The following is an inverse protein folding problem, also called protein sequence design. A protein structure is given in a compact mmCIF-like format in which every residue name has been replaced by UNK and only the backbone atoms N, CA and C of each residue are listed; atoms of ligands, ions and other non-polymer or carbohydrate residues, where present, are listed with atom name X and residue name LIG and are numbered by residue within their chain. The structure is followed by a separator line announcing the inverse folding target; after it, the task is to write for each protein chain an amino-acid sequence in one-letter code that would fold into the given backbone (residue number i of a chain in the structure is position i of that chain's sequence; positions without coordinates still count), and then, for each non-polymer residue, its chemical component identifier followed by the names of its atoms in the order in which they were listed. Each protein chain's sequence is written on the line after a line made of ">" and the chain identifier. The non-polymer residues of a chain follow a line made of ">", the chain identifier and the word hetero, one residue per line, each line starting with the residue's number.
data_IF_516984568902
#
_entry.id   IF_516984568902
#
_cell.length_a   1.000
_cell.length_b   1.000
_cell.length_c   1.000
_cell.angle_alpha   90.00
_cell.angle_beta   90.00
_cell.angle_gamma   90.00
#
_symmetry.space_group_name_H-M   'P 1'
#
loop_
_entity.id
_entity.type
_entity.pdbx_description
1 polymer ?
#
# COMPACT_ATOMS: atom_id res chain seq x y z
N UNK A 1 -15.53 -14.40 13.73
CA UNK A 1 -16.48 -13.55 13.87
C UNK A 1 -15.77 -12.59 12.95
N UNK A 2 -17.23 -12.03 12.17
CA UNK A 2 -18.03 -12.50 11.23
C UNK A 2 -17.97 -11.42 9.74
N UNK A 3 -18.68 -12.60 9.31
CA UNK A 3 -18.77 -11.43 7.57
C UNK A 3 -19.11 -10.11 7.77
N UNK A 4 -18.07 -9.64 7.06
CA UNK A 4 -18.65 -8.41 6.87
C UNK A 4 -19.00 -8.40 5.41
N UNK A 5 -20.21 -8.03 5.67
CA UNK A 5 -21.14 -7.75 4.50
C UNK A 5 -20.62 -6.07 3.75
N UNK A 6 -19.48 -6.17 3.53
CA UNK A 6 -18.62 -5.15 2.97
C UNK A 6 -18.61 -5.10 1.55
N UNK A 7 -18.91 -3.96 0.42
CA UNK A 7 -18.51 -3.84 -0.45
C UNK A 7 -17.57 -4.12 -0.97
N UNK A 8 -17.25 -4.45 -2.20
CA UNK A 8 -16.28 -5.19 -3.29
C UNK A 8 -15.13 -4.63 -3.33
N UNK A 9 -13.87 -5.11 -2.33
CA UNK A 9 -12.91 -4.55 -1.54
C UNK A 9 -11.68 -4.75 -3.35
N UNK A 10 -11.47 -3.66 -3.68
CA UNK A 10 -10.31 -3.82 -4.86
C UNK A 10 -8.85 -3.34 -4.48
N UNK A 11 -8.78 -4.33 -5.20
CA UNK A 11 -6.75 -4.02 -5.41
C UNK A 11 -6.34 -3.90 -6.82
N UNK A 12 -5.79 -2.26 -6.59
CA UNK A 12 -5.58 -1.40 -7.86
C UNK A 12 -3.98 -1.40 -7.73
N UNK A 13 -3.35 -2.19 -8.82
CA UNK A 13 -2.20 -2.06 -8.86
C UNK A 13 -1.86 -0.89 -9.77
N UNK A 14 -0.77 -0.09 -9.75
CA UNK A 14 -0.41 1.25 -10.28
C UNK A 14 0.77 0.73 -11.10
N UNK A 15 0.19 0.49 -12.37
CA UNK A 15 1.32 0.88 -13.64
C UNK A 15 1.72 1.90 -13.72
N UNK A 16 3.60 1.88 -13.42
CA UNK A 16 4.08 2.81 -13.91
C UNK A 16 5.50 2.58 -15.01
N UNK A 17 5.74 3.08 -15.64
CA UNK A 17 7.21 2.91 -16.38
C UNK A 17 8.30 2.04 -15.61
N UNK A 18 8.23 2.85 -14.32
CA UNK A 18 9.39 2.35 -13.34
C UNK A 18 9.24 1.10 -12.19
N UNK A 19 8.13 0.75 -12.61
CA UNK A 19 7.70 -0.73 -11.87
C UNK A 19 9.09 -1.85 -12.10
N UNK A 20 9.74 -1.92 -10.38
CA UNK A 20 10.55 -3.09 -10.45
C UNK A 20 9.80 -4.49 -10.72
N UNK A 21 10.84 -5.44 -10.58
CA UNK A 21 10.59 -6.82 -10.39
C UNK A 21 9.73 -7.00 -9.23
N UNK A 22 9.91 -6.53 -8.10
CA UNK A 22 8.68 -6.75 -6.64
C UNK A 22 7.82 -6.99 -7.08
N UNK A 23 7.14 -5.58 -8.22
CA UNK A 23 5.80 -5.24 -8.71
C UNK A 23 4.97 -6.15 -9.10
N UNK A 24 6.12 -6.88 -10.02
CA UNK A 24 5.22 -8.07 -10.92
C UNK A 24 5.47 -9.63 -10.31
N UNK A 25 5.93 -9.78 -9.51
CA UNK A 25 6.12 -10.84 -8.44
C UNK A 25 4.70 -10.79 -7.36
N UNK A 26 4.71 -9.72 -6.89
CA UNK A 26 3.07 -9.32 -6.23
C UNK A 26 2.20 -9.70 -6.95
N UNK A 27 1.97 -8.92 -7.82
CA UNK A 27 1.03 -9.23 -9.04
C UNK A 27 0.63 -10.65 -9.47
N UNK A 28 1.81 -11.71 -9.83
CA UNK A 28 1.57 -12.90 -10.11
C UNK A 28 0.99 -13.13 -8.67
N UNK A 29 1.60 -13.29 -7.49
CA UNK A 29 1.57 -13.94 -6.42
C UNK A 29 -0.06 -13.54 -6.07
N UNK A 30 -0.59 -12.39 -6.23
CA UNK A 30 -1.98 -12.50 -6.11
C UNK A 30 -2.90 -12.64 -6.69
N UNK A 31 -2.89 -13.33 -7.76
CA UNK A 31 -3.64 -13.70 -8.55
C UNK A 31 -4.22 -14.94 -8.67
N UNK A 32 -2.83 -15.95 -8.27
CA UNK A 32 -3.07 -16.93 -7.80
C UNK A 32 -3.52 -17.21 -6.07
N UNK A 33 -4.22 -15.92 -5.28
CA UNK A 33 -5.00 -16.24 -4.25
C UNK A 33 -6.45 -15.45 -4.52
N UNK A 34 -6.57 -14.29 -5.34
CA UNK A 34 -8.02 -13.45 -5.76
C UNK A 34 -8.05 -13.82 -6.51
N UNK A 35 -9.62 -14.04 -6.90
CA UNK A 35 -10.40 -13.97 -8.28
C UNK A 35 -9.89 -12.33 -8.97
N UNK A 36 -9.55 -12.60 -10.16
CA UNK A 36 -9.34 -11.61 -10.88
C UNK A 36 -10.43 -11.05 -11.01
N UNK A 37 -11.79 -10.73 -10.07
CA UNK A 37 -12.57 -10.07 -10.46
C UNK A 37 -12.66 -8.48 -9.27
N UNK A 38 -11.72 -8.70 -8.43
CA UNK A 38 -11.89 -8.17 -7.68
C UNK A 38 -10.14 -7.06 -8.05
N UNK A 39 -8.96 -7.94 -8.66
CA UNK A 39 -7.81 -7.04 -9.28
C UNK A 39 -8.13 -5.87 -10.75
N UNK A 40 -7.63 -4.62 -9.98
CA UNK A 40 -7.14 -4.29 -11.53
C UNK A 40 -6.22 -3.46 -11.57
N UNK A 41 -5.50 -3.27 -12.86
CA UNK A 41 -4.26 -2.29 -13.03
C UNK A 41 -4.67 -0.97 -13.82
N UNK A 42 -4.00 -0.01 -12.75
CA UNK A 42 -4.87 1.04 -13.07
C UNK A 42 -3.64 1.91 -13.61
N UNK A 43 -3.35 2.61 -14.35
CA UNK A 43 -2.41 3.63 -15.05
C UNK A 43 -1.92 4.95 -14.48
N UNK A 44 -1.43 5.57 -14.76
CA UNK A 44 -0.87 6.83 -14.07
C UNK A 44 -2.25 7.87 -13.98
N UNK A 45 -2.46 7.77 -15.56
CA UNK A 45 -3.64 8.96 -16.19
C UNK A 45 -5.14 8.65 -14.92
N UNK A 46 -5.26 7.21 -15.38
CA UNK A 46 -6.58 6.53 -14.37
C UNK A 46 -6.12 7.03 -13.15
N UNK A 47 -5.42 7.18 -12.16
CA UNK A 47 -5.06 7.33 -10.91
C UNK A 47 -5.09 8.93 -10.52
N UNK A 48 -5.25 9.49 -12.03
CA UNK A 48 -4.98 10.91 -11.11
C UNK A 48 -6.48 11.30 -11.63
N UNK A 49 -7.40 10.40 -12.36
CA UNK A 49 -8.86 10.62 -12.67
C UNK A 49 -9.89 10.79 -11.36
N UNK A 50 -8.92 9.50 -10.30
CA UNK A 50 -10.09 9.79 -9.20
C UNK A 50 -9.82 10.90 -8.00
N UNK A 51 -11.16 11.01 -7.36
CA UNK A 51 -11.26 12.24 -6.47
C UNK A 51 -11.70 12.09 -5.47
N UNK A 52 -11.69 11.57 -5.18
CA UNK A 52 -12.47 10.47 -3.64
C UNK A 52 -12.09 9.31 -3.41
N UNK A 53 -11.83 9.08 -2.06
CA UNK A 53 -11.24 7.97 -1.50
C UNK A 53 -12.54 6.43 -1.95
N UNK A 54 -12.03 5.36 -2.68
CA UNK A 54 -13.09 4.43 -2.61
C UNK A 54 -12.95 3.14 -1.88
N UNK A 55 -11.69 3.56 -1.19
CA UNK A 55 -11.50 2.38 -0.01
C UNK A 55 -11.01 0.77 -0.30
N UNK A 56 -10.26 1.62 -1.88
CA UNK A 56 -9.68 0.67 -2.22
C UNK A 56 -7.94 0.16 -1.66
N UNK A 57 -7.53 -0.66 -2.52
CA UNK A 57 -5.76 -1.02 -2.02
C UNK A 57 -5.25 -0.40 -2.97
N UNK A 58 -4.29 0.30 -2.55
CA UNK A 58 -3.69 1.02 -4.28
C UNK A 58 -2.20 0.30 -3.57
N UNK A 59 -1.51 -0.27 -4.70
CA UNK A 59 -0.15 -0.78 -4.76
C UNK A 59 0.44 0.10 -5.57
N UNK A 60 1.59 0.66 -4.81
CA UNK A 60 2.26 1.60 -5.61
C UNK A 60 3.86 1.39 -5.48
N UNK A 61 4.68 1.28 -6.46
CA UNK A 61 6.29 0.49 -5.80
C UNK A 61 7.05 1.38 -5.56
N UNK A 62 6.99 2.87 -6.11
CA UNK A 62 7.55 3.74 -5.54
C UNK A 62 6.53 4.89 -4.81
N UNK A 63 7.17 5.08 -3.79
CA UNK A 63 6.20 6.19 -2.62
C UNK A 63 6.84 7.57 -3.07
N UNK A 64 6.90 7.50 -4.42
CA UNK A 64 7.31 9.14 -4.57
C UNK A 64 6.27 9.61 -6.07
N UNK A 65 6.53 10.97 -6.79
CA UNK A 65 5.67 11.15 -7.75
C UNK A 65 4.48 11.81 -7.78
N UNK A 66 3.87 12.41 -8.73
CA UNK A 66 2.62 13.36 -8.30
C UNK A 66 1.49 12.40 -8.30
N UNK A 67 1.25 11.31 -8.96
CA UNK A 67 0.34 9.92 -8.55
C UNK A 67 0.40 9.45 -7.29
N UNK A 68 1.25 9.10 -6.45
CA UNK A 68 1.70 8.73 -4.99
C UNK A 68 1.09 9.86 -4.17
N UNK A 69 1.25 11.40 -4.63
CA UNK A 69 0.87 12.34 -3.60
C UNK A 69 -0.45 12.66 -3.61
N UNK A 70 -1.20 12.49 -5.02
CA UNK A 70 -2.20 12.69 -5.29
C UNK A 70 -3.22 11.74 -4.31
N UNK A 71 -2.98 10.38 -4.34
CA UNK A 71 -3.43 9.46 -3.50
C UNK A 71 -3.39 9.67 -2.35
N UNK A 72 -2.09 9.85 -1.77
CA UNK A 72 -1.90 9.76 -0.25
C UNK A 72 -2.80 11.10 0.26
N UNK A 73 -2.88 12.00 -0.61
CA UNK A 73 -3.57 13.22 0.04
C UNK A 73 -4.99 12.85 -0.16
N UNK A 74 -5.30 12.01 -0.74
CA UNK A 74 -7.00 12.09 -0.70
C UNK A 74 -7.27 10.35 0.20
N UNK A 75 -5.92 10.34 0.79
CA UNK A 75 -6.34 9.46 2.42
C UNK A 75 -6.04 7.70 1.44
N UNK A 76 -5.91 7.69 0.68
CA UNK A 76 -6.39 6.29 0.16
C UNK A 76 -5.13 5.20 1.17
N UNK A 77 -5.63 3.80 0.90
CA UNK A 77 -4.85 2.90 1.31
C UNK A 77 -3.97 2.51 0.51
N UNK A 78 -2.78 3.05 0.64
CA UNK A 78 -1.41 2.68 -0.36
C UNK A 78 -0.46 1.74 0.51
N UNK A 79 0.13 0.99 0.13
CA UNK A 79 0.99 -0.22 -0.02
C UNK A 79 2.15 -0.56 -0.70
N UNK A 80 3.38 -1.04 -0.83
CA UNK A 80 4.21 -1.66 -1.48
C UNK A 80 4.33 -3.10 -1.53
N UNK A 81 4.53 -3.39 -2.83
CA UNK A 81 4.78 -4.87 -3.45
C UNK A 81 5.24 -5.74 -2.47
N UNK A 82 6.13 -5.38 -1.72
CA UNK A 82 6.78 -6.20 -0.73
C UNK A 82 6.00 -6.64 0.36
N UNK A 83 4.93 -5.39 0.52
CA UNK A 83 3.50 -5.86 1.66
C UNK A 83 2.39 -6.67 1.11
N UNK A 84 2.25 -7.11 -0.24
CA UNK A 84 1.57 -7.83 -0.65
C UNK A 84 2.02 -9.79 -0.39
N UNK A 85 3.59 -9.48 -1.03
CA UNK A 85 4.29 -10.37 -1.45
C UNK A 85 4.52 -11.58 0.15
N UNK A 86 5.16 -10.33 1.04
CA UNK A 86 5.07 -10.89 2.66
C UNK A 86 3.76 -11.52 3.12
N UNK A 87 2.69 -10.75 2.94
CA UNK A 87 1.21 -10.80 3.29
C UNK A 87 0.57 -12.39 2.47
N UNK A 88 0.91 -12.51 1.41
CA UNK A 88 0.53 -13.61 0.92
C UNK A 88 1.23 -15.36 1.38
N UNK A 89 3.25 -14.42 1.38
CA UNK A 89 3.87 -15.79 2.00
C UNK A 89 3.14 -15.99 3.26
N UNK A 90 2.74 -15.39 4.18
CA UNK A 90 2.82 -15.16 6.17
C UNK A 90 1.10 -15.74 5.96
N UNK A 91 0.47 -15.85 4.72
CA UNK A 91 -1.18 -15.94 4.85
C UNK A 91 -1.83 -15.03 6.23
N UNK A 92 -1.29 -13.53 5.69
CA UNK A 92 -1.51 -12.73 6.82
C UNK A 92 -2.72 -11.95 5.60
N UNK A 93 -3.27 -11.26 6.70
CA UNK A 93 -3.90 -9.35 5.84
C UNK A 93 -3.11 -8.31 6.04
N UNK A 94 -3.07 -7.59 5.06
CA UNK A 94 -2.41 -6.57 4.78
C UNK A 94 -2.91 -5.43 5.54
N UNK A 95 -1.92 -5.04 6.10
CA UNK A 95 -1.82 -3.79 7.45
C UNK A 95 -2.80 -2.82 6.92
N UNK A 96 -3.99 -2.51 8.00
CA UNK A 96 -4.80 -1.85 7.81
C UNK A 96 -4.51 0.30 7.97
N UNK A 97 -3.60 0.52 7.56
CA UNK A 97 -2.73 1.47 7.94
C UNK A 97 -3.21 2.93 7.55
N UNK A 98 -3.58 3.43 8.38
CA UNK A 98 -4.07 4.92 7.92
C UNK A 98 -3.12 5.65 6.95
N UNK A 99 -2.17 5.18 7.22
CA UNK A 99 -0.57 5.93 6.26
C UNK A 99 -0.06 4.93 5.38
N UNK A 100 0.56 5.40 4.29
CA UNK A 100 1.31 4.39 3.45
C UNK A 100 2.09 3.67 3.84
N UNK A 101 2.32 2.21 3.50
CA UNK A 101 3.41 1.32 3.86
C UNK A 101 3.91 0.89 2.81
N UNK A 102 5.39 1.10 3.03
CA UNK A 102 6.39 0.52 1.58
C UNK A 102 6.57 -0.90 1.76
N UNK A 103 6.86 -1.60 3.26
CA UNK A 103 7.40 -2.65 3.16
C UNK A 103 7.03 -3.29 4.91
N UNK A 104 7.25 -4.63 5.35
CA UNK A 104 6.82 -4.91 6.59
C UNK A 104 8.21 -5.16 7.31
N UNK A 105 9.15 -4.73 7.31
CA UNK A 105 10.71 -4.82 7.90
C UNK A 105 10.75 -4.63 9.36
N UNK A 106 9.67 -3.64 9.64
CA UNK A 106 9.49 -3.15 11.14
C UNK A 106 8.04 -3.88 11.29
N UNK A 107 7.30 -4.84 11.14
CA UNK A 107 6.45 -5.57 11.67
C UNK A 107 6.80 -6.28 12.75
N UNK A 108 5.69 -5.61 13.52
CA UNK A 108 6.03 -6.17 15.42
C UNK A 108 6.91 -5.47 15.77
N UNK A 109 7.51 -4.27 15.27
CA UNK A 109 8.44 -3.30 16.14
C UNK A 109 7.36 -2.24 16.54
N UNK A 110 7.47 -1.96 18.10
CA UNK A 110 7.12 -0.48 18.65
C UNK A 110 8.43 0.53 19.32
N UNK A 111 8.84 1.31 18.18
CA UNK A 111 9.64 1.96 18.54
C UNK A 111 8.78 3.75 19.36
N UNK A 112 9.68 4.30 20.40
CA UNK A 112 9.24 5.20 21.01
C UNK A 112 10.57 6.18 20.75
N UNK A 113 10.85 7.32 20.91
CA UNK A 113 11.47 8.46 20.39
C UNK A 113 11.51 9.48 21.57
N UNK A 114 12.83 9.86 22.67
CA UNK A 114 13.13 10.81 23.65
C UNK A 114 14.07 11.25 22.88
N UNK A 115 14.32 12.51 23.50
CA UNK A 115 15.34 13.26 23.48
C UNK A 115 16.34 13.44 22.07
N UNK A 116 15.17 13.65 20.86
CA UNK A 116 15.46 13.87 19.68
C UNK A 116 14.84 15.31 19.33
N UNK A 117 15.24 16.23 18.49
CA UNK A 117 14.37 17.29 17.77
C UNK A 117 13.66 16.98 16.78
N UNK A 118 12.59 18.03 16.92
CA UNK A 118 11.45 17.68 16.63
C UNK A 118 10.83 17.18 14.91
N UNK A 119 12.14 17.57 14.07
CA UNK A 119 12.48 17.43 12.96
C UNK A 119 12.67 15.62 12.63
N UNK A 120 13.55 15.92 13.60
CA UNK A 120 14.69 14.02 13.73
C UNK A 120 13.41 13.53 14.11
N UNK A 121 12.53 13.74 15.33
CA UNK A 121 12.03 12.93 15.60
C UNK A 121 10.59 12.50 14.36
N UNK A 122 10.02 13.27 14.12
CA UNK A 122 9.13 13.08 12.67
C UNK A 122 9.75 12.14 11.36
N UNK A 123 10.85 12.57 11.22
CA UNK A 123 11.57 11.62 9.97
C UNK A 123 11.68 10.12 10.53
N UNK A 124 12.08 9.86 11.89
CA UNK A 124 12.19 8.75 12.58
C UNK A 124 10.62 7.70 12.19
N UNK A 125 9.48 8.96 13.00
CA UNK A 125 8.23 8.29 12.92
C UNK A 125 8.08 8.14 11.41
N UNK A 126 7.95 9.04 10.70
CA UNK A 126 7.80 8.37 9.13
C UNK A 126 8.12 7.04 8.57
N UNK A 127 9.51 7.32 8.93
CA UNK A 127 10.29 5.88 8.43
C UNK A 127 10.21 4.68 8.93
N UNK A 128 9.81 4.65 10.19
CA UNK A 128 9.38 3.18 10.93
C UNK A 128 7.38 2.67 10.69
N UNK A 129 6.91 4.02 9.97
CA UNK A 129 5.64 3.68 9.65
C UNK A 129 5.41 3.03 8.43
N UNK A 130 6.49 3.49 7.36
CA UNK A 130 6.84 3.09 5.76
C UNK A 130 7.36 1.75 5.90
#
# INVERSE_FOLDING_TARGET
>A
MSRNDQEPFFVKFLKSSDNSECFLKALESIKEFQSEEYLQIITEEEALTIKENDRSLYICDSFSGAVFDHLNQLGCRIVGPQVVTFCIHHQQCVPRAEHPVYNMIMSDVTVSCTNLDKEEREEVHKYVQM
#
